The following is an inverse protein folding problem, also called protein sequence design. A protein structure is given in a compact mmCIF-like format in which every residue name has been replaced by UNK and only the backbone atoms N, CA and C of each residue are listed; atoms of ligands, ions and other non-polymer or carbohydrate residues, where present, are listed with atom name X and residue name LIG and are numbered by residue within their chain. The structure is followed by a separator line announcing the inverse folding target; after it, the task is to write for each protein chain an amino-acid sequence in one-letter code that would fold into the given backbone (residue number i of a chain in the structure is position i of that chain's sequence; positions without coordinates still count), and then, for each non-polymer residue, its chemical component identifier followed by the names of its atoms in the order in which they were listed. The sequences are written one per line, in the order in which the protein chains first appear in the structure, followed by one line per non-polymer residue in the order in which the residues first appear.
data_IF_646073787318
#
_entry.id   IF_646073787318
#
_cell.length_a   1.000
_cell.length_b   1.000
_cell.length_c   1.000
_cell.angle_alpha   90.00
_cell.angle_beta   90.00
_cell.angle_gamma   90.00
#
_symmetry.space_group_name_H-M   'P 1'
#
loop_
_entity.id
_entity.type
_entity.pdbx_description
1 polymer ?
#
# COMPACT_ATOMS: atom_id res chain seq x y z
N UNK A 1 11.78 -0.65 -9.95
CA UNK A 1 10.44 -0.23 -9.17
C UNK A 1 9.39 -0.79 -9.94
N UNK A 2 8.61 -1.71 -8.85
CA UNK A 2 7.39 -2.33 -9.38
C UNK A 2 5.89 -1.18 -9.12
N UNK A 3 5.00 -1.95 -9.82
CA UNK A 3 3.61 -0.91 -9.87
C UNK A 3 2.81 -0.36 -8.19
N UNK A 4 3.02 -1.37 -7.96
CA UNK A 4 2.49 -1.28 -6.51
C UNK A 4 3.44 -0.32 -5.60
N UNK A 5 4.87 -0.97 -5.79
CA UNK A 5 5.83 -0.07 -5.16
C UNK A 5 5.62 1.33 -5.48
N UNK A 6 5.45 1.71 -6.55
CA UNK A 6 5.81 3.10 -7.27
C UNK A 6 4.47 3.83 -6.34
N UNK A 7 3.17 3.13 -6.57
CA UNK A 7 2.44 3.32 -5.65
C UNK A 7 2.25 3.97 -4.26
N UNK A 8 3.04 2.91 -3.35
CA UNK A 8 3.00 3.22 -2.26
C UNK A 8 3.70 4.82 -1.97
N UNK A 9 4.98 5.05 -2.64
CA UNK A 9 5.77 6.17 -2.89
C UNK A 9 5.21 7.47 -2.98
N UNK A 10 4.14 6.73 -3.80
CA UNK A 10 3.21 8.44 -4.32
C UNK A 10 2.16 8.53 -3.06
N UNK A 11 1.51 7.63 -1.89
CA UNK A 11 1.18 7.68 -0.77
C UNK A 11 1.46 8.32 -0.11
N UNK A 12 3.02 7.74 -0.09
CA UNK A 12 3.86 8.15 1.33
C UNK A 12 4.45 9.84 0.63
N UNK A 13 4.80 9.96 -0.17
CA UNK A 13 4.76 11.51 -0.35
C UNK A 13 3.04 12.38 -0.41
N UNK A 14 2.06 11.72 -0.48
CA UNK A 14 0.90 12.67 -0.05
C UNK A 14 1.12 13.16 1.76
N UNK A 15 1.24 11.70 2.06
CA UNK A 15 1.19 11.61 4.02
C UNK A 15 1.94 12.38 4.30
N UNK A 16 3.55 12.43 3.60
CA UNK A 16 4.19 13.37 4.15
C UNK A 16 3.96 14.77 4.13
N UNK A 17 3.77 15.02 2.78
CA UNK A 17 2.72 16.91 2.39
C UNK A 17 1.85 16.86 3.71
N UNK A 18 0.44 15.99 3.83
CA UNK A 18 -0.28 16.51 5.09
C UNK A 18 0.30 16.56 6.49
N UNK A 19 1.39 15.53 6.80
CA UNK A 19 2.03 16.07 8.11
C UNK A 19 2.49 16.88 8.08
N UNK A 20 3.54 17.28 7.24
CA UNK A 20 3.97 18.97 7.31
C UNK A 20 2.92 20.10 7.39
N UNK A 21 1.99 20.08 6.58
CA UNK A 21 1.23 20.82 7.14
C UNK A 21 0.72 21.05 8.23
N UNK A 22 0.23 19.40 8.73
CA UNK A 22 -0.52 19.53 9.87
C UNK A 22 0.79 20.28 11.04
N UNK A 23 2.08 20.15 10.76
CA UNK A 23 2.83 20.65 11.96
C UNK A 23 3.07 22.30 11.48
N UNK A 24 3.19 22.46 10.64
CA UNK A 24 3.22 23.87 9.91
C UNK A 24 2.16 24.51 10.27
N UNK A 25 0.79 24.15 11.07
CA UNK A 25 -0.47 24.84 11.30
C UNK A 25 -0.49 24.48 12.83
N UNK A 26 0.63 24.23 13.32
CA UNK A 26 0.21 23.36 14.76
C UNK A 26 -0.91 22.62 15.22
N UNK A 27 -1.32 21.64 14.21
CA UNK A 27 -2.75 20.70 14.07
C UNK A 27 -2.27 19.54 14.26
N UNK A 28 -1.68 19.23 15.59
CA UNK A 28 -1.02 17.90 15.76
C UNK A 28 -2.06 16.98 16.02
N UNK A 29 -3.67 17.16 15.75
CA UNK A 29 -4.30 15.82 15.80
C UNK A 29 -4.92 15.55 14.26
N UNK A 30 -4.28 16.51 13.27
CA UNK A 30 -3.94 16.21 12.62
C UNK A 30 -3.18 15.27 11.66
N UNK A 31 -1.94 15.32 12.40
CA UNK A 31 -0.81 14.66 12.25
C UNK A 31 -0.94 13.52 12.62
N UNK A 32 -1.38 13.13 14.01
CA UNK A 32 -2.05 11.65 14.68
C UNK A 32 -2.75 11.28 13.82
N UNK A 33 -3.66 11.75 12.92
CA UNK A 33 -4.89 11.05 12.42
C UNK A 33 -3.89 10.54 10.96
N UNK A 34 -3.07 11.73 10.18
CA UNK A 34 -2.42 10.71 9.26
C UNK A 34 -1.92 9.61 9.34
N UNK A 35 -0.68 9.86 10.67
CA UNK A 35 -0.12 8.95 10.68
C UNK A 35 -0.95 7.79 11.05
N UNK A 36 -1.93 7.41 11.83
CA UNK A 36 -2.64 6.28 12.19
C UNK A 36 -3.65 6.21 10.79
N UNK A 37 -3.69 6.59 10.58
CA UNK A 37 -4.57 5.95 8.72
C UNK A 37 -3.48 5.23 7.84
N UNK A 38 -2.57 6.34 7.79
CA UNK A 38 -1.24 5.77 7.14
C UNK A 38 -0.44 4.21 7.47
N UNK A 39 -0.14 4.05 8.50
CA UNK A 39 0.17 3.14 9.19
C UNK A 39 -1.12 1.94 9.23
N UNK A 40 -2.32 1.64 10.07
CA UNK A 40 -3.36 0.80 9.49
C UNK A 40 -3.96 0.70 8.56
N UNK A 41 -4.07 1.53 7.55
CA UNK A 41 -4.89 0.97 6.39
C UNK A 41 -3.83 1.33 4.96
N UNK A 42 -2.82 1.92 5.03
CA UNK A 42 -1.84 2.07 3.59
C UNK A 42 -0.80 1.08 3.66
N UNK A 43 -0.66 0.42 5.67
CA UNK A 43 0.45 0.21 5.49
C UNK A 43 0.20 -1.44 5.85
N UNK A 44 -0.30 -1.42 7.03
CA UNK A 44 -0.83 -2.55 7.65
C UNK A 44 -1.78 -3.58 7.06
N UNK A 45 -2.97 -2.87 6.43
CA UNK A 45 -3.88 -3.58 5.92
C UNK A 45 -4.04 -4.01 4.50
N UNK A 46 -3.31 -3.30 3.97
CA UNK A 46 -2.91 -3.15 2.46
C UNK A 46 -1.09 -3.98 2.23
N UNK A 47 -0.14 -2.46 2.03
CA UNK A 47 1.01 -2.73 1.24
C UNK A 47 1.89 -4.16 2.48
N UNK A 48 1.96 -3.98 3.62
CA UNK A 48 2.98 -4.98 4.63
C UNK A 48 2.13 -6.37 4.28
N UNK A 49 0.74 -6.65 3.97
CA UNK A 49 0.04 -7.64 3.49
C UNK A 49 0.34 -8.47 2.32
N UNK A 50 0.42 -7.51 1.15
CA UNK A 50 0.95 -8.02 -0.15
C UNK A 50 2.12 -8.15 -0.34
N UNK A 51 3.19 -7.66 0.17
CA UNK A 51 4.92 -7.72 0.32
C UNK A 51 4.98 -8.71 0.85
N UNK A 52 4.06 -9.55 1.68
CA UNK A 52 4.99 -11.05 1.83
C UNK A 52 5.31 -11.44 1.67
N UNK A 53 4.75 -12.30 0.19
CA UNK A 53 5.38 -13.51 -0.27
C UNK A 53 6.38 -12.92 -1.14
N UNK A 54 6.93 -11.50 -1.41
CA UNK A 54 8.06 -10.87 -1.92
C UNK A 54 8.95 -11.06 -0.85
N UNK A 55 9.03 -10.83 0.09
CA UNK A 55 9.98 -10.48 1.68
C UNK A 55 9.99 -11.66 2.20
N UNK A 56 9.27 -12.87 2.18
CA UNK A 56 9.12 -14.10 2.83
C UNK A 56 9.89 -15.51 1.40
N UNK A 57 9.54 -15.21 0.74
CA UNK A 57 9.69 -16.38 -0.05
C UNK A 57 10.56 -16.07 -1.17
N UNK A 58 10.41 -14.75 -1.98
CA UNK A 58 11.64 -14.15 -2.97
C UNK A 58 13.16 -14.65 -2.90
N UNK A 59 13.94 -14.98 -3.45
CA UNK A 59 15.70 -14.73 -3.62
C UNK A 59 15.79 -13.20 -2.66
N UNK A 60 17.14 -13.41 -2.01
CA UNK A 60 17.55 -11.75 -1.79
C UNK A 60 17.91 -11.42 -2.26
N UNK A 61 18.28 -11.33 -3.73
CA UNK A 61 18.76 -11.10 -4.99
C UNK A 61 17.67 -10.13 -5.94
N UNK A 62 16.41 -10.85 -5.64
CA UNK A 62 15.07 -10.68 -6.32
C UNK A 62 14.92 -9.32 -6.39
N UNK A 63 14.71 -8.71 -7.37
CA UNK A 63 14.61 -7.22 -8.02
C UNK A 63 13.07 -6.87 -7.64
N UNK A 64 11.92 -7.73 -7.53
CA UNK A 64 10.80 -7.29 -6.28
C UNK A 64 10.75 -7.02 -4.79
N UNK A 65 11.56 -8.17 -4.57
CA UNK A 65 12.13 -7.84 -3.17
C UNK A 65 12.76 -6.78 -2.50
N UNK A 66 14.13 -6.67 -3.16
CA UNK A 66 14.96 -5.00 -3.13
C UNK A 66 13.75 -3.86 -3.65
N UNK A 67 13.07 -4.05 -4.38
CA UNK A 67 11.98 -2.71 -4.77
C UNK A 67 11.42 -2.65 -3.44
N UNK A 68 10.58 -3.96 -2.99
CA UNK A 68 9.53 -3.46 -1.73
C UNK A 68 10.65 -3.09 -0.69
N UNK A 69 11.94 -3.47 -0.42
CA UNK A 69 12.86 -3.01 0.74
C UNK A 69 13.26 -2.14 0.74
N UNK A 70 13.85 -1.09 -0.68
CA UNK A 70 14.09 0.23 -0.77
C UNK A 70 12.67 1.14 -0.27
N UNK A 71 11.52 0.85 -0.42
CA UNK A 71 10.62 1.16 -0.65
C UNK A 71 9.72 1.59 1.45
N UNK A 72 10.09 0.38 1.67
CA UNK A 72 9.62 0.13 3.06
C UNK A 72 11.12 1.09 3.84
N UNK A 73 12.12 1.11 3.62
CA UNK A 73 13.19 2.08 4.22
C UNK A 73 13.21 3.55 4.14
N UNK A 74 12.49 3.57 2.68
CA UNK A 74 11.89 5.41 2.65
C UNK A 74 11.02 5.81 3.48
N UNK A 75 10.00 4.37 3.49
CA UNK A 75 8.43 4.77 4.63
C UNK A 75 9.12 4.92 6.14
N UNK A 76 10.06 4.07 6.15
CA UNK A 76 10.46 3.98 7.74
C UNK A 76 11.11 4.90 8.20
N UNK A 77 12.13 5.71 7.20
CA UNK A 77 13.19 6.74 7.65
C UNK A 77 12.23 8.16 7.77
N UNK A 78 11.24 8.19 6.98
CA UNK A 78 10.34 9.44 6.72
C UNK A 78 9.27 9.06 8.08
N UNK A 79 8.75 8.45 8.54
CA UNK A 79 7.43 8.27 9.98
C UNK A 79 8.64 8.32 10.58
N UNK A 80 9.91 7.74 10.51
CA UNK A 80 10.76 7.83 12.01
C UNK A 80 11.04 9.38 12.11
N UNK A 81 11.44 10.06 11.36
CA UNK A 81 11.82 11.86 11.42
C UNK A 81 10.53 12.69 11.27
N UNK A 82 9.15 12.29 10.71
CA UNK A 82 8.36 13.05 11.30
C UNK A 82 7.72 12.81 12.29
N UNK A 83 8.04 11.34 13.75
CA UNK A 83 7.12 11.51 14.62
C UNK A 83 8.30 11.77 15.94
N UNK A 84 9.15 12.59 15.58
CA UNK A 84 10.42 12.73 16.71
C UNK A 84 9.56 13.91 17.46
N UNK A 85 8.98 14.67 16.98
CA UNK A 85 8.52 15.46 18.09
C UNK A 85 6.80 15.13 19.38
N UNK A 86 6.80 13.83 18.90
CA UNK A 86 5.90 13.14 19.55
C UNK A 86 6.10 11.72 19.93
N UNK A 87 7.04 11.10 19.65
CA UNK A 87 7.15 9.52 20.20
C UNK A 87 8.82 9.34 20.22
N UNK A 88 9.49 10.61 21.30
CA UNK A 88 10.95 10.68 21.49
C UNK A 88 11.54 8.91 22.02
N UNK A 89 10.91 8.68 22.57
CA UNK A 89 12.28 7.81 22.85
C UNK A 89 11.71 6.42 22.17
N UNK A 90 10.62 6.30 21.41
CA UNK A 90 10.17 5.02 20.90
C UNK A 90 11.11 5.04 18.97
N UNK A 91 11.18 6.57 18.69
CA UNK A 91 11.71 6.65 17.75
C UNK A 91 13.56 6.71 17.82
N UNK A 92 13.83 7.24 18.55
CA UNK A 92 15.32 6.91 19.08
C UNK A 92 15.19 5.32 19.12
N UNK A 93 14.78 4.52 20.07
CA UNK A 93 14.76 3.12 19.99
C UNK A 93 15.09 2.73 18.72
N UNK A 94 13.85 2.70 17.52
CA UNK A 94 13.59 2.37 15.93
C UNK A 94 15.07 3.02 15.44
N UNK A 95 15.54 4.11 15.48
CA UNK A 95 16.70 4.39 14.85
C UNK A 95 18.32 3.93 15.15
N UNK A 96 17.99 3.32 16.38
CA UNK A 96 19.14 2.58 16.71
C UNK A 96 19.30 1.21 16.14
N UNK A 97 18.34 0.24 15.58
CA UNK A 97 17.68 -0.77 15.08
C UNK A 97 18.06 -0.79 13.35
N UNK A 98 17.00 0.61 12.86
CA UNK A 98 17.05 0.66 11.16
C UNK A 98 17.91 0.29 10.87
N UNK A 99 18.32 0.22 9.29
CA UNK A 99 19.13 0.12 8.61
C UNK A 99 19.72 1.41 8.70
N UNK A 100 21.56 1.56 8.23
CA UNK A 100 21.62 3.05 8.12
C UNK A 100 22.73 2.61 6.57
N UNK A 101 22.49 4.09 6.07
CA UNK A 101 23.50 4.21 5.02
C UNK A 101 25.09 4.62 5.76
N UNK A 102 25.70 5.20 5.04
CA UNK A 102 27.19 5.84 5.81
C UNK A 102 27.12 7.05 6.70
N UNK A 103 25.97 8.03 6.10
CA UNK A 103 25.07 8.91 6.60
C UNK A 103 24.95 9.21 8.05
N UNK A 104 23.97 8.04 8.31
CA UNK A 104 23.24 7.63 9.55
C UNK A 104 24.38 7.14 10.48
N UNK A 105 25.19 6.64 10.23
CA UNK A 105 26.07 5.94 11.18
C UNK A 105 26.81 7.10 12.11
N UNK A 106 26.92 7.82 11.48
CA UNK A 106 27.85 8.96 11.51
C UNK A 106 27.13 9.78 12.88
N UNK A 107 25.59 10.08 12.85
CA UNK A 107 24.81 10.96 13.52
C UNK A 107 24.09 9.65 14.64
N UNK A 108 24.80 10.27 16.19
CA UNK A 108 24.77 9.56 17.62
C UNK A 108 22.76 9.94 17.84
N UNK A 109 21.78 10.45 17.26
CA UNK A 109 20.06 10.54 17.39
C UNK A 109 19.76 10.78 16.75
N UNK A 110 18.25 10.17 16.34
CA UNK A 110 17.31 10.56 15.08
C UNK A 110 16.75 12.07 15.54
N UNK A 111 16.93 12.83 16.66
CA UNK A 111 16.33 14.06 17.08
C UNK A 111 17.61 15.09 16.18
N UNK A 112 18.73 14.70 15.63
CA UNK A 112 19.79 15.44 14.92
C UNK A 112 19.33 15.71 13.96
N UNK A 113 18.28 14.82 13.15
CA UNK A 113 18.26 14.68 11.90
C UNK A 113 16.81 15.84 11.90
N UNK A 114 17.48 16.30 10.43
CA UNK A 114 16.25 17.13 9.74
C UNK A 114 15.30 16.66 9.00
N UNK A 115 14.10 16.96 8.94
CA UNK A 115 13.27 16.27 8.06
C UNK A 115 13.08 16.00 6.92
N UNK A 116 12.77 14.75 6.12
CA UNK A 116 13.00 14.68 4.78
C UNK A 116 12.19 15.30 3.58
N UNK A 117 12.83 15.90 2.78
CA UNK A 117 12.26 16.41 1.62
C UNK A 117 11.53 15.02 0.71
N UNK A 118 10.28 15.24 0.39
CA UNK A 118 9.89 14.77 -0.32
C UNK A 118 9.99 15.01 -2.11
N UNK A 119 10.67 14.07 -2.37
CA UNK A 119 10.91 13.53 -3.66
C UNK A 119 9.89 13.71 -4.86
N UNK A 120 9.69 14.61 -5.83
CA UNK A 120 8.78 15.20 -6.31
C UNK A 120 8.24 14.12 -7.53
N UNK A 121 9.58 12.82 -7.84
CA UNK A 121 9.39 12.01 -9.10
C UNK A 121 8.39 10.79 -8.11
N UNK A 122 8.16 11.17 -6.74
CA UNK A 122 7.31 10.03 -6.13
C UNK A 122 5.67 10.01 -6.40
N UNK A 123 5.80 11.75 -6.66
CA UNK A 123 4.53 11.99 -6.96
C UNK A 123 4.02 11.46 -8.66
N UNK A 124 3.02 10.36 -8.40
CA UNK A 124 2.82 9.62 -9.97
C UNK A 124 0.70 9.66 -10.24
N UNK A 125 0.48 11.16 -10.72
CA UNK A 125 -0.98 10.66 -11.02
C UNK A 125 -1.33 9.44 -11.98
N UNK A 126 -0.79 9.28 -13.04
CA UNK A 126 -1.05 7.89 -13.46
C UNK A 126 -0.83 7.08 -12.82
N UNK A 127 0.00 6.29 -11.92
CA UNK A 127 -0.14 5.13 -11.10
C UNK A 127 -1.19 5.11 -10.80
N UNK A 128 -1.52 6.63 -9.38
CA UNK A 128 -2.53 6.30 -8.70
C UNK A 128 -3.86 6.00 -9.78
N UNK A 129 -4.14 6.56 -10.94
CA UNK A 129 -5.06 6.00 -11.32
C UNK A 129 -5.25 5.31 -12.17
N UNK A 130 -4.17 4.52 -12.57
CA UNK A 130 -3.82 2.68 -12.78
C UNK A 130 -4.66 1.75 -11.83
N UNK A 131 -3.92 2.54 -10.45
CA UNK A 131 -4.85 1.50 -9.41
C UNK A 131 -6.09 2.00 -8.37
N UNK A 132 -6.99 3.10 -9.14
CA UNK A 132 -7.92 3.75 -8.80
C UNK A 132 -8.81 2.33 -8.36
N UNK A 133 -9.55 2.15 -9.66
CA UNK A 133 -10.65 0.93 -9.91
C UNK A 133 -10.39 -0.25 -8.79
N UNK A 134 -8.71 -0.94 -9.49
CA UNK A 134 -8.48 -2.11 -8.22
C UNK A 134 -8.85 -1.99 -7.06
N UNK A 135 -8.46 -0.87 -6.30
CA UNK A 135 -8.31 -0.68 -5.41
C UNK A 135 -10.00 -0.17 -4.53
N UNK A 136 -10.69 0.66 -5.49
CA UNK A 136 -12.29 0.61 -4.98
C UNK A 136 -12.99 -1.05 -5.16
N UNK A 137 -12.91 -2.01 -5.77
CA UNK A 137 -13.02 -2.69 -5.78
C UNK A 137 -12.65 -3.74 -4.30
N UNK A 138 -11.76 -4.09 -3.55
CA UNK A 138 -10.62 -4.43 -3.18
C UNK A 138 -11.86 -4.77 -1.99
N UNK A 139 -12.36 -3.79 -1.17
CA UNK A 139 -13.29 -4.11 0.34
C UNK A 139 -14.34 -4.98 0.23
N UNK A 140 -14.67 -5.03 -0.89
CA UNK A 140 -15.64 -6.44 -1.42
C UNK A 140 -15.05 -7.34 -2.02
N UNK A 141 -14.08 -7.62 -2.41
CA UNK A 141 -13.22 -8.51 -2.73
C UNK A 141 -12.98 -9.37 -1.05
N UNK A 142 -12.49 -8.58 -0.14
CA UNK A 142 -11.72 -8.74 0.59
C UNK A 142 -12.86 -9.38 1.67
N UNK A 143 -14.39 -8.82 1.79
CA UNK A 143 -15.83 -9.10 2.09
C UNK A 143 -16.06 -10.30 1.72
N UNK A 144 -15.80 -10.76 0.57
CA UNK A 144 -16.54 -12.24 0.09
C UNK A 144 -15.71 -12.97 0.64
N UNK A 145 -13.98 -12.75 0.50
CA UNK A 145 -13.21 -13.57 0.92
C UNK A 145 -13.56 -14.38 2.68
N UNK A 146 -13.49 -12.91 3.21
CA UNK A 146 -13.97 -12.85 4.54
C UNK A 146 -15.23 -14.15 5.09
N UNK A 147 -16.20 -14.06 3.95
CA UNK A 147 -17.10 -14.29 4.24
C UNK A 147 -17.29 -16.00 3.56
N UNK A 148 -16.53 -16.57 2.67
CA UNK A 148 -16.06 -18.03 1.72
C UNK A 148 -15.02 -18.29 3.28
N UNK A 149 -14.43 -17.90 3.79
CA UNK A 149 -13.22 -18.06 5.41
C UNK A 149 -14.41 -18.41 5.83
N UNK A 150 -15.25 -17.95 6.36
CA UNK A 150 -16.47 -18.34 7.60
C UNK A 150 -17.39 -19.19 7.41
N UNK A 151 -17.86 -19.86 6.38
CA UNK A 151 -18.45 -20.74 5.77
C UNK A 151 -17.79 -22.20 5.21
N UNK A 152 -16.37 -22.23 5.98
CA UNK A 152 -15.30 -22.97 5.37
C UNK A 152 -14.79 -23.15 4.43
N UNK A 153 -15.13 -23.15 3.23
CA UNK A 153 -14.59 -22.86 2.12
C UNK A 153 -13.28 -22.80 1.35
N UNK A 154 -12.60 -21.53 2.12
CA UNK A 154 -11.39 -21.40 1.86
C UNK A 154 -10.92 -21.56 3.34
N UNK A 155 -10.17 -21.84 3.24
CA UNK A 155 -9.02 -21.79 4.41
C UNK A 155 -7.43 -20.76 4.70
N UNK A 156 -6.94 -20.77 3.31
CA UNK A 156 -6.07 -20.07 3.08
C UNK A 156 -6.55 -18.73 2.05
N UNK A 157 -5.96 -17.65 1.84
CA UNK A 157 -6.75 -16.23 0.70
C UNK A 157 -5.34 -17.10 -0.67
N UNK A 158 -4.59 -18.20 -0.44
CA UNK A 158 -3.84 -18.53 -1.25
C UNK A 158 -4.24 -19.61 -2.09
N UNK A 159 -5.41 -20.59 -1.56
CA UNK A 159 -6.14 -21.61 -2.52
C UNK A 159 -7.30 -21.00 -2.80
N UNK A 160 -7.52 -19.61 -3.11
CA UNK A 160 -8.72 -19.21 -3.21
C UNK A 160 -8.32 -18.62 -4.98
N UNK A 161 -9.01 -18.97 -6.31
CA UNK A 161 -9.40 -17.83 -7.25
C UNK A 161 -10.30 -16.90 -7.26
N UNK A 162 -10.16 -16.10 -7.24
CA UNK A 162 -11.06 -14.97 -7.92
C UNK A 162 -11.56 -14.86 -9.18
N UNK A 163 -12.75 -14.83 -9.44
CA UNK A 163 -13.23 -14.49 -11.15
C UNK A 163 -14.23 -13.04 -10.52
N UNK A 164 -13.74 -11.93 -11.54
CA UNK A 164 -14.08 -11.25 -11.51
C UNK A 164 -15.51 -10.61 -12.82
N UNK A 165 -16.05 -10.53 -12.73
CA UNK A 165 -17.09 -10.49 -14.40
C UNK A 165 -17.78 -8.80 -14.48
N UNK A 166 -18.00 -8.61 -15.59
CA UNK A 166 -17.78 -7.31 -15.72
C UNK A 166 -18.75 -7.09 -17.63
N UNK A 167 -19.85 -6.13 -16.92
CA UNK A 167 -20.45 -6.08 -18.55
C UNK A 167 -19.72 -5.24 -19.35
N UNK A 168 -18.80 -4.29 -18.42
CA UNK A 168 -18.06 -3.09 -19.21
C UNK A 168 -16.73 -3.39 -20.07
N UNK A 169 -16.65 -3.03 -21.54
CA UNK A 169 -15.49 -3.49 -22.02
C UNK A 169 -14.18 -2.59 -21.37
N UNK A 170 -14.18 -1.65 -21.08
CA UNK A 170 -13.46 -0.55 -20.44
C UNK A 170 -13.04 -1.31 -19.62
N UNK A 171 -13.60 -2.26 -18.18
CA UNK A 171 -12.96 -2.56 -17.27
C UNK A 171 -12.85 -3.89 -17.55
N UNK A 172 -12.98 -4.76 -18.34
CA UNK A 172 -12.48 -5.80 -18.55
C UNK A 172 -11.46 -5.74 -18.98
N UNK A 173 -11.08 -4.89 -20.29
CA UNK A 173 -9.96 -4.07 -20.89
C UNK A 173 -8.81 -4.03 -19.77
N UNK A 174 -9.24 -2.95 -18.89
CA UNK A 174 -8.55 -2.19 -17.26
C UNK A 174 -7.93 -3.09 -16.75
N UNK A 175 -8.62 -3.92 -16.50
CA UNK A 175 -8.18 -5.39 -15.29
C UNK A 175 -7.34 -6.30 -16.15
N UNK A 176 -8.01 -6.61 -17.14
CA UNK A 176 -7.15 -7.48 -18.22
C UNK A 176 -4.96 -6.71 -18.16
N UNK A 177 -5.36 -5.34 -18.52
CA UNK A 177 -4.05 -4.86 -18.66
C UNK A 177 -3.11 -4.93 -17.25
N UNK A 178 -3.92 -4.95 -15.88
CA UNK A 178 -3.14 -5.07 -14.79
C UNK A 178 -2.65 -6.65 -14.53
N UNK A 179 -3.44 -7.44 -15.17
CA UNK A 179 -2.73 -8.67 -15.25
C UNK A 179 -2.03 -9.56 -13.53
N UNK A 180 -1.25 -10.05 -13.36
CA UNK A 180 -0.53 -10.28 -12.25
C UNK A 180 -0.51 -9.42 -11.39
N UNK A 181 -0.77 -8.37 -11.17
CA UNK A 181 -0.66 -7.45 -10.30
C UNK A 181 -2.17 -7.30 -9.69
N UNK A 182 -3.16 -7.68 -9.96
CA UNK A 182 -4.32 -8.46 -9.18
C UNK A 182 -3.94 -9.44 -8.48
N UNK A 183 -3.08 -10.09 -8.78
CA UNK A 183 -3.47 -11.77 -7.78
C UNK A 183 -2.25 -11.19 -6.70
N UNK A 184 -1.13 -10.16 -6.77
CA UNK A 184 -0.56 -9.86 -5.89
C UNK A 184 -1.77 -8.82 -4.96
N UNK A 185 -2.41 -7.53 -5.43
CA UNK A 185 -3.32 -6.98 -4.70
C UNK A 185 -4.35 -7.16 -4.25
N UNK A 186 -4.72 -8.55 -4.37
CA UNK A 186 -5.82 -8.92 -3.82
C UNK A 186 -4.95 -10.43 -2.78
N UNK A 187 -4.12 -10.79 -2.55
CA UNK A 187 -3.15 -11.73 -2.14
C UNK A 187 -3.83 -13.21 -2.41
N UNK A 188 -4.39 -13.26 -3.19
CA UNK A 188 -5.03 -14.86 -3.77
C UNK A 188 -4.14 -15.74 -4.95
N UNK A 189 -3.67 -16.67 -5.21
CA UNK A 189 -3.32 -17.56 -6.40
C UNK A 189 -3.87 -16.99 -7.66
N UNK A 190 -4.56 -16.41 -7.53
CA UNK A 190 -6.04 -16.40 -8.95
C UNK A 190 -6.60 -15.37 -9.71
N UNK A 191 -6.51 -14.55 -10.45
CA UNK A 191 -7.78 -13.67 -10.84
C UNK A 191 -7.90 -13.80 -12.23
N UNK A 192 -9.33 -14.31 -12.33
CA UNK A 192 -10.07 -14.28 -13.93
C UNK A 192 -11.09 -13.17 -14.25
N UNK A 193 -10.99 -12.54 -15.23
CA UNK A 193 -11.84 -11.13 -15.72
C UNK A 193 -12.41 -12.12 -16.74
N UNK A 194 -13.77 -12.21 -16.59
CA UNK A 194 -14.87 -12.43 -17.74
C UNK A 194 -15.91 -11.20 -18.19
N UNK A 195 -15.74 -11.34 -19.39
CA UNK A 195 -16.68 -10.33 -20.11
C UNK A 195 -18.20 -11.21 -19.86
N UNK A 196 -19.13 -10.50 -19.63
CA UNK A 196 -20.87 -11.00 -19.71
C UNK A 196 -21.48 -10.23 -20.04
N UNK A 197 -22.51 -10.52 -20.20
CA UNK A 197 -23.12 -9.64 -21.36
C UNK A 197 -24.31 -9.50 -20.50
N UNK A 198 -24.75 -9.74 -19.50
CA UNK A 198 -25.76 -9.48 -18.31
C UNK A 198 -25.04 -10.18 -17.02
N UNK A 199 -24.83 -9.23 -16.15
CA UNK A 199 -24.40 -9.44 -14.74
C UNK A 199 -25.52 -10.13 -13.91
N UNK A 200 -25.65 -11.80 -12.99
CA UNK A 200 -26.72 -12.51 -12.73
C UNK A 200 -26.66 -11.76 -11.35
N UNK A 201 -25.68 -11.90 -10.66
CA UNK A 201 -25.33 -11.09 -8.96
C UNK A 201 -24.09 -10.39 -9.13
N UNK A 202 -24.00 -8.78 -8.66
CA UNK A 202 -22.90 -8.37 -8.63
C UNK A 202 -22.75 -7.68 -7.04
N UNK A 203 -21.65 -7.45 -6.55
CA UNK A 203 -21.50 -6.67 -5.22
C UNK A 203 -22.07 -5.39 -5.70
N UNK A 204 -23.31 -5.03 -6.14
CA UNK A 204 -23.64 -3.47 -6.22
C UNK A 204 -24.61 -3.09 -5.49
N UNK A 205 -24.02 -2.70 -4.08
CA UNK A 205 -24.40 -1.10 -4.18
C UNK A 205 -23.44 -0.17 -3.74
N UNK A 206 -23.48 0.44 -4.91
CA UNK A 206 -22.34 1.34 -5.38
C UNK A 206 -20.85 1.57 -5.45
N UNK A 207 -20.85 0.82 -6.49
CA UNK A 207 -19.63 0.99 -7.05
C UNK A 207 -19.87 2.39 -7.50
N UNK A 208 -18.63 3.67 -7.06
CA UNK A 208 -18.83 4.77 -7.80
C UNK A 208 -19.07 4.98 -8.95
N UNK A 209 -19.91 5.60 -9.84
CA UNK A 209 -19.57 5.89 -11.14
C UNK A 209 -18.48 6.49 -11.35
N UNK A 210 -17.35 6.31 -11.72
CA UNK A 210 -16.49 7.21 -12.10
C UNK A 210 -16.57 7.44 -13.56
N UNK A 211 -17.09 8.71 -14.15
CA UNK A 211 -17.31 9.37 -15.17
C UNK A 211 -16.10 9.09 -15.71
#
# INVERSE_FOLDING_TARGET
MTKIDQWMLDRLAYVMTDIKEGYDACAFSRVYKSVYAFCNEDLSNFYLDILKDRLYISPSSDPGRRSAQSVLYHVLNHLLRSMTPVLIFTVEEIFSFMPKGRELKTVGSVHLLKGLDVPQEWRNPEIVKFFERALAIRPFVSKAMDDKRREGVVGSSLDAKITIETSSVRMYEHFNAMGDILEELFAVSQVVIKKVDVLEKGLSESLPQIH
#
